data_IF_197653683434
#
_entry.id   IF_197653683434
#
_cell.length_a   1.000
_cell.length_b   1.000
_cell.length_c   1.000
_cell.angle_alpha   90.00
_cell.angle_beta   90.00
_cell.angle_gamma   90.00
#
_symmetry.space_group_name_H-M   'P 1'
#
loop_
_entity.id
_entity.type
_entity.pdbx_description
1 polymer ?
#
# COMPACT_ATOMS: atom_id res chain seq x y z
N UNK A 1 -12.24 -2.04 -0.26
CA UNK A 1 -10.95 -3.21 -0.50
C UNK A 1 -10.73 -2.55 -2.33
N UNK A 2 -11.68 -2.94 -2.79
CA UNK A 2 -10.73 -2.50 -4.36
C UNK A 2 -10.76 -0.82 -4.85
N UNK A 3 -11.77 -0.53 -4.58
CA UNK A 3 -11.65 0.96 -4.57
C UNK A 3 -10.68 1.44 -3.56
N UNK A 4 -10.52 1.47 -2.80
CA UNK A 4 -9.26 1.89 -1.85
C UNK A 4 -7.96 1.75 -2.46
N UNK A 5 -7.69 0.58 -3.48
CA UNK A 5 -6.23 0.06 -3.59
C UNK A 5 -6.49 1.04 -4.76
N UNK A 6 -7.35 1.10 -5.48
CA UNK A 6 -7.12 2.06 -6.45
C UNK A 6 -6.73 3.62 -6.03
N UNK A 7 -7.55 4.22 -5.26
CA UNK A 7 -7.10 5.41 -4.72
C UNK A 7 -5.66 5.56 -4.06
N UNK A 8 -5.30 3.93 -3.65
CA UNK A 8 -3.68 3.96 -3.15
C UNK A 8 -3.38 3.64 -4.07
N UNK A 9 -2.83 3.51 -5.78
CA UNK A 9 -2.30 3.57 -6.55
C UNK A 9 -2.41 4.38 -7.49
N UNK A 10 -3.47 4.98 -7.51
CA UNK A 10 -3.48 6.67 -8.22
C UNK A 10 -2.84 7.86 -7.14
N UNK A 11 -2.76 7.74 -5.48
CA UNK A 11 -1.88 8.41 -5.08
C UNK A 11 -0.39 7.94 -5.34
N UNK A 12 -0.25 6.61 -5.26
CA UNK A 12 1.59 6.55 -5.42
C UNK A 12 1.96 7.10 -7.13
N UNK A 13 1.00 7.31 -7.79
CA UNK A 13 1.56 7.21 -9.35
C UNK A 13 1.32 8.73 -9.42
N UNK A 14 1.06 9.43 -8.44
CA UNK A 14 1.13 11.41 -8.18
C UNK A 14 2.34 11.45 -7.17
N UNK A 15 2.87 10.88 -6.87
CA UNK A 15 4.10 10.66 -5.82
C UNK A 15 3.38 11.20 -4.25
N UNK A 16 2.41 11.26 -4.25
CA UNK A 16 1.84 11.16 -3.17
C UNK A 16 1.80 10.01 -1.37
N UNK A 17 2.86 10.05 -1.66
CA UNK A 17 3.09 8.27 -0.97
C UNK A 17 2.55 8.59 0.38
N UNK A 18 2.35 9.50 1.14
CA UNK A 18 1.69 9.82 2.53
C UNK A 18 0.32 9.31 2.27
N UNK A 19 -0.43 10.17 1.49
CA UNK A 19 -2.17 9.81 1.16
C UNK A 19 -1.95 8.38 0.59
N UNK A 20 -0.56 7.70 0.14
CA UNK A 20 -1.12 6.12 -0.23
C UNK A 20 -0.80 4.99 1.03
N UNK A 21 -0.21 5.68 2.23
CA UNK A 21 0.31 4.77 3.32
C UNK A 21 -1.09 4.86 3.92
N UNK A 22 -1.72 6.34 4.25
CA UNK A 22 -2.89 6.36 4.91
C UNK A 22 -3.89 5.33 4.18
N UNK A 23 -4.35 5.32 2.84
CA UNK A 23 -5.77 5.22 2.28
C UNK A 23 -4.86 2.98 2.44
N UNK A 24 -4.06 2.70 2.34
CA UNK A 24 -3.51 1.58 2.94
C UNK A 24 -3.25 0.68 4.38
N UNK A 25 -3.33 1.81 5.42
CA UNK A 25 -4.13 1.73 7.01
C UNK A 25 -5.74 1.47 7.09
N UNK A 26 -5.70 1.86 5.83
CA UNK A 26 -7.56 2.34 6.14
C UNK A 26 -8.19 0.68 5.27
N UNK A 27 -7.52 -0.15 4.75
CA UNK A 27 -7.37 -1.69 3.83
C UNK A 27 -7.25 -2.62 4.73
N UNK A 28 -6.26 -1.87 5.58
CA UNK A 28 -5.54 -2.65 6.99
C UNK A 28 -6.85 -2.92 8.26
N UNK A 29 -7.29 -2.24 8.55
CA UNK A 29 -8.11 -2.05 9.54
C UNK A 29 -9.31 -2.17 9.18
N UNK A 30 -9.94 -2.37 7.79
CA UNK A 30 -10.93 -2.66 6.81
C UNK A 30 -10.81 -4.34 7.08
N UNK A 31 -9.90 -4.61 6.74
CA UNK A 31 -9.58 -6.15 6.99
C UNK A 31 -9.11 -6.93 8.25
N UNK A 32 -8.60 -6.11 9.28
CA UNK A 32 -8.61 -6.48 10.79
C UNK A 32 -9.94 -7.08 10.96
N UNK A 33 -11.06 -5.89 11.02
CA UNK A 33 -12.34 -6.03 11.24
C UNK A 33 -12.89 -7.11 10.45
N UNK A 34 -12.88 -7.40 9.42
CA UNK A 34 -13.56 -8.51 8.74
C UNK A 34 -12.54 -10.15 9.40
N UNK A 35 -11.80 -10.44 9.65
CA UNK A 35 -11.30 -11.30 10.67
C UNK A 35 -11.54 -11.50 11.63
N UNK A 36 -12.03 -10.60 12.44
CA UNK A 36 -13.07 -10.73 13.76
C UNK A 36 -14.32 -11.29 13.74
N UNK A 37 -14.95 -11.26 12.73
CA UNK A 37 -16.60 -11.54 12.51
C UNK A 37 -16.32 -13.79 12.01
N UNK A 38 -15.84 -14.16 13.06
CA UNK A 38 -16.21 -15.58 13.35
C UNK A 38 -17.65 -16.08 12.92
N UNK A 39 -18.18 -16.60 11.91
CA UNK A 39 -19.36 -17.14 12.02
C UNK A 39 -19.32 -18.28 10.77
N UNK A 40 -20.13 -19.28 11.00
CA UNK A 40 -19.88 -20.80 10.47
C UNK A 40 -20.23 -20.65 9.27
N UNK A 41 -19.67 -20.67 8.14
CA UNK A 41 -19.62 -20.81 6.77
C UNK A 41 -20.99 -20.65 6.07
N UNK A 42 -21.72 -22.14 7.30
CA UNK A 42 -23.91 -21.95 6.63
C UNK A 42 -24.35 -20.40 6.52
N UNK A 43 -23.53 -19.90 7.47
CA UNK A 43 -24.70 -19.06 7.28
C UNK A 43 -24.33 -17.60 6.91
N UNK A 44 -23.32 -18.17 6.27
CA UNK A 44 -22.65 -16.50 5.82
C UNK A 44 -22.54 -16.83 4.13
N UNK A 45 -23.04 -17.54 3.92
CA UNK A 45 -22.95 -16.85 1.96
C UNK A 45 -21.59 -16.77 1.20
N UNK A 46 -20.55 -17.20 1.60
CA UNK A 46 -19.18 -16.73 0.99
C UNK A 46 -18.45 -15.63 1.43
N UNK A 47 -18.78 -15.59 2.70
CA UNK A 47 -17.67 -14.16 3.70
C UNK A 47 -16.05 -14.94 3.94
N UNK A 48 -16.45 -15.94 3.77
CA UNK A 48 -14.83 -16.40 3.73
C UNK A 48 -13.83 -16.25 2.61
N UNK A 49 -14.94 -16.45 1.38
CA UNK A 49 -14.15 -16.00 -0.32
C UNK A 49 -13.98 -14.36 -0.22
N UNK A 50 -14.52 -13.70 -0.01
CA UNK A 50 -14.60 -12.06 0.10
C UNK A 50 -13.80 -12.17 1.13
N UNK A 51 -13.23 -12.56 2.30
CA UNK A 51 -12.14 -12.49 3.41
C UNK A 51 -10.72 -12.94 2.68
N UNK A 52 -10.80 -13.90 1.98
CA UNK A 52 -9.84 -13.96 1.18
C UNK A 52 -9.71 -13.07 -0.28
N UNK A 53 -10.17 -12.71 -0.82
CA UNK A 53 -9.84 -11.64 -1.71
C UNK A 53 -9.82 -10.16 -0.79
N UNK A 54 -10.18 -10.35 0.43
CA UNK A 54 -9.46 -8.80 0.78
C UNK A 54 -8.00 -9.13 0.95
N UNK A 55 -8.17 -10.23 2.12
CA UNK A 55 -6.51 -10.39 2.14
C UNK A 55 -5.32 -10.09 0.84
N UNK A 56 -5.98 -10.72 -0.25
CA UNK A 56 -5.04 -10.65 -1.58
C UNK A 56 -4.76 -9.05 -2.13
N UNK A 57 -5.89 -8.28 -1.53
CA UNK A 57 -5.96 -6.94 -1.70
C UNK A 57 -5.12 -6.13 -0.87
N UNK A 58 -5.16 -6.58 -0.10
CA UNK A 58 -4.27 -5.85 1.25
C UNK A 58 -2.27 -6.29 0.96
N UNK A 59 -2.29 -7.33 0.88
CA UNK A 59 -0.80 -8.11 0.81
C UNK A 59 -0.70 -7.40 -0.57
N UNK A 60 -0.97 -7.43 -1.70
CA UNK A 60 -0.47 -6.42 -3.03
C UNK A 60 -0.41 -5.40 -2.58
N UNK A 61 -1.24 -4.57 -2.13
CA UNK A 61 -0.97 -3.53 -2.45
C UNK A 61 0.25 -2.37 -1.15
N UNK A 62 -0.39 -3.47 -0.20
CA UNK A 62 1.51 -3.19 0.46
C UNK A 62 2.77 -3.56 0.11
N UNK A 63 2.87 -4.38 -0.73
CA UNK A 63 4.13 -4.89 -1.68
C UNK A 63 4.57 -3.59 -2.65
N UNK A 64 3.02 -2.99 -3.23
CA UNK A 64 3.32 -1.81 -4.58
C UNK A 64 3.88 -0.55 -3.36
N UNK A 65 3.10 -0.56 -2.36
CA UNK A 65 3.47 1.13 -1.67
C UNK A 65 4.78 0.52 -1.21
N UNK A 66 5.35 -0.41 -0.59
CA UNK A 66 6.44 -1.05 -0.15
C UNK A 66 7.87 -0.39 -1.13
N UNK A 67 7.14 -0.44 -2.27
CA UNK A 67 7.99 -0.59 -3.54
C UNK A 67 8.29 0.95 -3.68
N UNK A 68 7.16 1.30 -3.79
CA UNK A 68 7.13 2.50 -3.61
C UNK A 68 8.41 3.72 -3.02
N UNK A 69 7.93 3.47 -1.96
CA UNK A 69 8.43 4.28 -0.71
C UNK A 69 9.87 3.81 -0.97
N UNK A 70 10.39 2.72 -1.72
CA UNK A 70 11.95 2.51 -1.73
C UNK A 70 12.87 2.95 -2.84
N UNK A 71 11.73 3.23 -3.83
CA UNK A 71 12.41 4.12 -4.90
C UNK A 71 12.45 5.24 -4.34
N UNK A 72 11.22 6.32 -4.04
CA UNK A 72 11.76 7.28 -3.42
C UNK A 72 12.96 7.84 -2.58
N UNK A 73 12.98 6.68 -1.46
CA UNK A 73 14.09 6.84 -0.62
C UNK A 73 15.46 6.80 -1.57
N UNK A 74 15.45 6.01 -2.41
CA UNK A 74 16.82 5.55 -3.53
C UNK A 74 16.95 6.89 -4.55
N UNK A 75 15.44 7.75 -5.13
CA UNK A 75 15.92 8.72 -5.69
C UNK A 75 16.58 9.86 -4.65
N UNK A 76 15.59 10.19 -3.76
CA UNK A 76 16.41 11.13 -2.44
C UNK A 76 18.02 10.82 -2.80
N UNK A 77 18.56 9.85 -2.55
CA UNK A 77 20.38 9.32 -1.97
C UNK A 77 20.56 9.52 -3.10
N UNK A 78 20.10 8.98 -4.51
CA UNK A 78 20.96 9.88 -5.75
C UNK A 78 20.72 10.63 -6.12
N UNK A 79 19.87 11.77 -5.53
CA UNK A 79 20.04 13.16 -5.52
C UNK A 79 21.29 13.48 -4.94
N UNK A 80 20.98 13.46 -3.47
CA UNK A 80 22.15 13.87 -2.72
C UNK A 80 23.24 13.73 -3.17
N UNK A 81 23.92 12.41 -4.17
CA UNK A 81 25.21 12.21 -4.15
C UNK A 81 25.16 12.99 -5.41
N UNK A 82 24.29 12.96 -6.58
CA UNK A 82 24.36 13.96 -7.74
C UNK A 82 25.22 15.17 -7.49
N UNK A 83 24.52 15.95 -5.98
CA UNK A 83 24.62 17.64 -5.82
C UNK A 83 26.72 17.04 -4.94
N UNK A 84 26.71 16.45 -4.01
CA UNK A 84 28.25 16.05 -4.02
C UNK A 84 29.08 15.80 -4.81
N UNK A 85 28.59 15.46 -6.01
CA UNK A 85 29.76 15.19 -7.03
C UNK A 85 29.86 16.88 -7.73
N UNK A 86 28.68 17.37 -7.86
CA UNK A 86 28.30 18.82 -8.20
C UNK A 86 29.49 19.56 -7.33
N UNK A 87 29.98 19.48 -6.35
CA UNK A 87 30.79 20.42 -5.49
C UNK A 87 32.26 19.96 -5.84
N UNK A 88 32.20 19.11 -6.29
CA UNK A 88 33.69 18.47 -6.05
C UNK A 88 34.97 18.70 -7.66
N UNK A 89 33.49 19.26 -8.47
CA UNK A 89 33.95 19.74 -9.79
C UNK A 89 34.43 20.69 -9.89
N UNK A 90 34.29 21.72 -8.77
CA UNK A 90 33.97 23.36 -8.63
C UNK A 90 35.12 24.05 -7.84
#
# INVERSE_FOLDING_TARGET
>A
MGELRRYTLDSLRQGDIQTSQRALEQIDEIYTCLITVDFPSAITSNLRRKTDVARSILERTRGDVTTAVRQESMKKVIMAFEKRVAKLET
#
